data_IF_154069722059
#
_entry.id   IF_154069722059
#
_cell.length_a   1.000
_cell.length_b   1.000
_cell.length_c   1.000
_cell.angle_alpha   90.00
_cell.angle_beta   90.00
_cell.angle_gamma   90.00
#
_symmetry.space_group_name_H-M   'P 1'
#
loop_
_entity.id
_entity.type
_entity.pdbx_description
1 polymer ?
#
# COMPACT_ATOMS: atom_id res chain seq x y z
N UNK A 1 12.43 -1.24 -2.58
CA UNK A 1 11.50 -0.22 -2.75
C UNK A 1 10.37 -0.05 -3.51
N UNK A 2 9.12 -0.05 -3.17
CA UNK A 2 8.07 -0.07 -3.52
C UNK A 2 7.73 1.07 -3.57
N UNK A 3 6.92 1.89 -4.72
CA UNK A 3 6.14 2.41 -5.03
C UNK A 3 4.67 2.94 -5.23
N UNK A 4 3.27 3.49 -4.59
CA UNK A 4 2.72 3.74 -4.28
C UNK A 4 1.83 3.59 -6.48
N UNK A 5 2.59 4.27 -7.09
CA UNK A 5 2.24 4.82 -8.33
C UNK A 5 2.61 3.29 -8.97
N UNK A 6 3.82 2.45 -8.90
CA UNK A 6 4.25 1.21 -9.43
C UNK A 6 3.28 0.13 -9.16
N UNK A 7 2.71 0.33 -7.98
CA UNK A 7 1.31 -0.86 -7.33
C UNK A 7 0.29 -0.09 -8.20
N UNK A 8 -0.23 1.15 -8.33
CA UNK A 8 -0.96 1.16 -8.91
C UNK A 8 -1.44 0.85 -10.58
N UNK A 9 -0.03 1.17 -11.47
CA UNK A 9 0.11 0.50 -12.63
C UNK A 9 -0.07 -0.65 -12.72
N UNK A 10 0.69 -1.52 -11.76
CA UNK A 10 0.78 -3.01 -11.96
C UNK A 10 -1.21 -3.80 -11.88
N UNK A 11 -1.49 -2.98 -11.02
CA UNK A 11 -2.60 -3.53 -10.88
C UNK A 11 -3.93 -2.40 -11.11
N UNK A 12 -4.06 -2.52 -12.04
CA UNK A 12 -4.83 -1.39 -13.18
C UNK A 12 -6.56 -1.81 -12.98
N UNK A 13 -6.85 -3.33 -12.52
CA UNK A 13 -7.96 -4.25 -11.80
C UNK A 13 -8.71 -3.23 -10.47
N UNK A 14 -7.61 -2.92 -9.54
CA UNK A 14 -8.11 -2.18 -8.13
C UNK A 14 -8.66 -1.31 -8.19
N UNK A 15 -10.26 -0.70 -8.16
CA UNK A 15 -10.72 -0.09 -7.52
C UNK A 15 -11.52 0.72 -6.61
N UNK A 16 -10.55 0.63 -5.47
CA UNK A 16 -10.84 0.86 -4.08
C UNK A 16 -9.45 0.70 -3.38
N UNK A 17 -9.09 1.65 -2.24
CA UNK A 17 -8.00 2.22 -1.32
C UNK A 17 -8.03 0.97 -0.19
N UNK A 18 -9.03 0.02 -0.22
CA UNK A 18 -9.14 -1.17 0.98
C UNK A 18 -8.30 -2.43 -0.08
N UNK A 19 -8.73 -1.90 -1.49
CA UNK A 19 -7.79 -3.58 -2.32
C UNK A 19 -6.29 -2.97 -2.13
N UNK A 20 -5.81 -1.44 -2.22
CA UNK A 20 -4.55 -1.05 -2.29
C UNK A 20 -3.78 -1.38 -1.26
N UNK A 21 -4.33 -1.51 -0.02
CA UNK A 21 -3.40 -1.59 1.47
C UNK A 21 -3.72 -3.29 1.10
N UNK A 22 -4.59 -4.26 0.76
CA UNK A 22 -3.99 -5.69 0.67
C UNK A 22 -2.96 -5.65 -0.45
N UNK A 23 -2.39 -4.94 -1.54
CA UNK A 23 -1.25 -5.12 -2.50
C UNK A 23 -0.13 -4.41 -1.36
N UNK A 24 -0.03 -3.65 -0.84
CA UNK A 24 0.84 -2.71 0.00
C UNK A 24 1.49 -4.11 1.55
N UNK A 25 -0.04 -4.72 1.77
CA UNK A 25 0.47 -5.87 2.69
C UNK A 25 1.30 -6.53 1.81
N UNK A 26 1.16 -7.23 0.74
CA UNK A 26 1.73 -8.29 0.07
C UNK A 26 3.04 -7.91 -0.30
N UNK A 27 2.94 -6.89 -0.96
CA UNK A 27 5.05 -6.31 -0.94
C UNK A 27 5.09 -6.64 0.36
N UNK A 28 4.93 -6.14 1.34
CA UNK A 28 5.91 -6.04 2.58
C UNK A 28 6.04 -7.77 2.61
N UNK A 29 5.11 -8.36 2.69
CA UNK A 29 5.18 -10.17 2.95
C UNK A 29 6.74 -10.57 1.86
N UNK A 30 6.68 -10.17 0.69
CA UNK A 30 7.28 -10.48 -0.36
C UNK A 30 8.98 -9.94 -0.26
N UNK A 31 9.21 -9.21 1.04
CA UNK A 31 10.27 -8.80 1.76
C UNK A 31 10.81 -7.30 0.91
N UNK A 32 9.43 -6.31 0.48
CA UNK A 32 9.86 -5.25 0.81
C UNK A 32 10.28 -4.60 2.03
N UNK A 33 10.94 -3.31 2.49
CA UNK A 33 11.53 -2.69 3.50
C UNK A 33 11.10 -1.21 3.50
N UNK A 34 11.20 -1.01 2.28
CA UNK A 34 10.38 0.64 2.30
C UNK A 34 9.12 0.80 1.07
N UNK A 35 8.49 1.96 1.33
CA UNK A 35 7.02 2.09 0.81
C UNK A 35 7.29 3.63 0.62
N UNK A 36 7.63 4.00 -0.75
CA UNK A 36 7.18 5.83 -0.98
C UNK A 36 5.76 5.88 -1.58
N UNK A 37 5.73 7.06 -0.65
CA UNK A 37 3.86 7.84 -0.93
C UNK A 37 4.39 8.95 -2.26
N UNK A 38 4.56 8.86 -3.30
CA UNK A 38 4.86 9.44 -4.58
C UNK A 38 3.55 9.98 -5.27
N UNK A 39 2.35 9.36 -5.15
CA UNK A 39 1.45 9.47 -5.50
C UNK A 39 0.11 9.41 -4.70
N UNK A 40 -0.75 10.03 -4.52
CA UNK A 40 -1.89 9.69 -3.83
C UNK A 40 -3.41 9.01 -4.83
N UNK A 41 -3.56 7.99 -3.52
CA UNK A 41 -4.45 7.62 -4.28
C UNK A 41 -5.96 8.02 -5.00
N UNK A 42 -6.23 7.97 -6.21
CA UNK A 42 -7.73 8.71 -6.28
C UNK A 42 -9.11 7.58 -6.12
N UNK A 43 -8.98 6.77 -5.18
CA UNK A 43 -10.59 6.16 -5.35
C UNK A 43 -11.17 6.52 -4.54
N UNK A 44 -12.36 6.21 -4.49
CA UNK A 44 -13.74 6.71 -4.48
C UNK A 44 -13.50 6.66 -2.36
N UNK A 45 -13.04 5.49 -2.10
CA UNK A 45 -12.90 5.31 -0.57
C UNK A 45 -11.87 5.81 -0.12
N UNK A 46 -10.81 6.73 -0.45
CA UNK A 46 -9.19 7.26 -0.35
C UNK A 46 -9.94 7.88 0.93
N UNK A 47 -8.88 7.57 2.24
CA UNK A 47 -9.41 8.45 3.26
C UNK A 47 -8.53 9.73 3.64
N UNK A 48 -8.54 10.49 4.49
CA UNK A 48 -8.12 11.77 4.61
C UNK A 48 -6.48 11.53 5.02
N UNK A 49 -6.63 10.22 6.03
CA UNK A 49 -5.01 9.58 6.21
C UNK A 49 -4.79 8.29 5.33
N UNK A 50 -4.75 8.78 4.54
CA UNK A 50 -4.86 7.72 3.63
C UNK A 50 -2.89 6.93 3.77
N UNK A 51 -2.07 7.86 3.92
CA UNK A 51 -0.68 7.72 4.31
C UNK A 51 -0.39 6.56 5.27
N UNK A 52 -1.18 7.02 6.39
CA UNK A 52 -1.02 6.50 7.71
C UNK A 52 -1.57 4.83 7.76
N UNK A 53 -2.46 4.98 6.78
CA UNK A 53 -3.34 3.51 6.69
C UNK A 53 -2.47 2.90 5.82
N UNK A 54 -1.91 3.13 4.83
CA UNK A 54 -1.07 2.56 3.64
C UNK A 54 0.54 2.06 4.96
N UNK A 55 1.43 3.04 5.52
CA UNK A 55 1.81 2.49 6.64
C UNK A 55 1.88 1.61 7.65
N UNK A 56 0.69 2.28 8.48
CA UNK A 56 0.22 0.68 9.10
C UNK A 56 0.11 -0.48 8.45
N UNK A 57 -0.94 -0.63 7.53
CA UNK A 57 -0.56 -1.71 6.15
C UNK A 57 0.52 -2.69 6.36
N UNK A 58 1.43 -1.62 5.61
CA UNK A 58 2.72 -2.05 5.53
C UNK A 58 3.48 -2.54 6.99
N UNK A 59 3.44 -1.62 7.64
CA UNK A 59 4.59 -2.22 9.00
C UNK A 59 3.85 -3.26 9.54
N UNK A 60 2.03 -3.38 9.67
CA UNK A 60 2.07 -4.27 10.40
C UNK A 60 2.11 -5.98 9.79
N UNK A 61 2.78 -5.66 8.48
CA UNK A 61 3.48 -7.42 8.21
C UNK A 61 5.02 -7.22 8.75
N UNK A 62 5.66 -6.23 8.20
CA UNK A 62 7.06 -6.00 9.22
C UNK A 62 7.48 -6.50 10.48
N UNK A 63 6.51 -5.85 10.93
CA UNK A 63 6.36 -6.00 12.68
C UNK A 63 5.76 -7.08 13.07
N UNK A 64 5.18 -8.18 12.26
CA UNK A 64 4.77 -9.38 12.58
C UNK A 64 5.12 -10.07 12.70
N UNK A 65 6.30 -10.30 12.09
CA UNK A 65 7.79 -11.35 11.88
C UNK A 65 8.67 -11.61 13.02
N UNK A 66 7.98 -11.48 13.79
CA UNK A 66 8.76 -11.28 15.20
C UNK A 66 8.43 -12.72 16.23
#
# INVERSE_FOLDING_TARGET
MIQISDIIIAHPEINSFKELESLVQEAARQGAIHLAFDLKPEYPDTPRNWQDRLEAAFLSIIGSGR
#
